data_IF_556821119507
#
_entry.id   IF_556821119507
#
_cell.length_a   1.000
_cell.length_b   1.000
_cell.length_c   1.000
_cell.angle_alpha   90.00
_cell.angle_beta   90.00
_cell.angle_gamma   90.00
#
_symmetry.space_group_name_H-M   'P 1'
#
loop_
_entity.id
_entity.type
_entity.pdbx_description
1 polymer ?
#
# COMPACT_ATOMS: atom_id res chain seq x y z
N UNK A 1 10.14 -11.09 -31.21
CA UNK A 1 9.27 -11.27 -30.29
C UNK A 1 9.62 -10.78 -29.12
N UNK A 2 9.18 -9.20 -29.14
CA UNK A 2 9.99 -8.70 -27.93
C UNK A 2 9.05 -9.01 -26.59
N UNK A 3 9.83 -9.32 -25.54
CA UNK A 3 9.39 -9.44 -24.68
C UNK A 3 9.64 -8.24 -23.22
N UNK A 4 8.17 -7.84 -23.50
CA UNK A 4 8.10 -6.59 -22.58
C UNK A 4 8.09 -6.82 -21.28
N UNK A 5 9.46 -6.21 -20.40
CA UNK A 5 9.94 -6.76 -19.23
C UNK A 5 8.64 -5.65 -18.42
N UNK A 6 8.17 -6.16 -17.44
CA UNK A 6 7.48 -5.42 -16.50
C UNK A 6 8.38 -4.81 -15.75
N UNK A 7 9.10 -3.55 -15.47
CA UNK A 7 10.09 -3.20 -14.49
C UNK A 7 9.33 -2.12 -13.86
N UNK A 8 8.03 -2.52 -13.48
CA UNK A 8 7.47 -1.68 -11.70
C UNK A 8 8.24 -1.92 -10.96
N UNK A 9 8.49 -1.43 -9.48
CA UNK A 9 8.40 -1.94 -8.20
C UNK A 9 7.14 -3.45 -8.20
N UNK A 10 8.42 -4.55 -8.04
CA UNK A 10 7.14 -5.42 -7.92
C UNK A 10 6.81 -5.19 -6.12
N UNK A 11 5.03 -4.94 -5.88
CA UNK A 11 4.73 -4.94 -4.60
C UNK A 11 5.60 -6.32 -3.57
N UNK A 12 6.10 -5.75 -2.47
CA UNK A 12 6.52 -5.97 -1.74
C UNK A 12 5.94 -7.94 -0.90
N UNK A 13 4.74 -8.48 -1.92
CA UNK A 13 4.33 -9.02 -1.14
C UNK A 13 3.71 -10.95 -1.85
N UNK A 14 4.57 -11.65 -2.30
CA UNK A 14 4.00 -13.06 -2.08
C UNK A 14 5.36 -13.56 -1.39
N UNK A 15 6.39 -13.20 -1.44
CA UNK A 15 7.48 -14.11 -0.28
C UNK A 15 7.28 -13.79 0.91
N UNK A 16 6.91 -12.49 1.72
CA UNK A 16 6.41 -12.84 2.58
C UNK A 16 4.64 -13.14 3.12
N UNK A 17 4.55 -13.56 2.18
CA UNK A 17 2.69 -14.31 2.50
C UNK A 17 2.95 -15.17 2.63
N UNK A 18 3.82 -15.84 2.28
CA UNK A 18 4.15 -17.42 2.70
C UNK A 18 4.73 -17.88 4.01
N UNK A 19 5.73 -16.79 4.49
CA UNK A 19 5.83 -16.53 5.83
C UNK A 19 5.30 -16.35 7.17
N UNK A 20 4.48 -15.05 7.01
CA UNK A 20 3.95 -14.66 8.19
C UNK A 20 2.94 -15.40 8.55
N UNK A 21 2.02 -15.65 9.50
CA UNK A 21 0.75 -16.42 10.55
C UNK A 21 -0.07 -15.24 9.90
N UNK A 22 -1.18 -15.54 9.30
CA UNK A 22 -2.12 -15.18 9.16
C UNK A 22 -3.46 -15.66 9.95
N UNK A 23 -3.98 -14.65 10.37
CA UNK A 23 -5.25 -14.72 11.62
C UNK A 23 -6.67 -14.20 11.12
N UNK A 24 -7.40 -14.90 10.71
CA UNK A 24 -8.70 -14.70 10.30
C UNK A 24 -9.38 -14.16 11.48
N UNK A 25 -9.65 -12.53 11.70
CA UNK A 25 -10.38 -12.30 12.30
C UNK A 25 -11.64 -11.06 12.29
N UNK A 26 -12.58 -11.60 13.07
CA UNK A 26 -13.98 -11.47 12.80
C UNK A 26 -13.92 -9.12 13.86
N UNK A 27 -14.50 -8.30 12.77
CA UNK A 27 -14.87 -7.06 13.47
C UNK A 27 -15.03 -7.06 14.81
N UNK A 28 -16.03 -7.72 15.46
CA UNK A 28 -16.52 -8.15 16.35
C UNK A 28 -15.05 -8.17 17.27
N UNK A 29 -14.37 -8.47 17.29
CA UNK A 29 -13.43 -9.31 18.29
C UNK A 29 -12.42 -7.97 18.42
N UNK A 30 -12.40 -6.61 17.78
CA UNK A 30 -11.75 -5.92 17.65
C UNK A 30 -12.71 -4.28 18.30
N UNK A 31 -13.89 -5.08 18.72
CA UNK A 31 -14.77 -3.91 19.11
C UNK A 31 -14.34 -2.75 20.48
N UNK A 32 -14.42 -1.66 20.89
CA UNK A 32 -14.02 -1.03 21.94
C UNK A 32 -12.05 -0.61 21.59
N UNK A 33 -11.84 -1.08 20.02
CA UNK A 33 -10.39 -0.47 19.47
C UNK A 33 -10.15 0.78 18.88
N UNK A 34 -9.40 1.33 18.84
CA UNK A 34 -9.57 2.23 17.57
C UNK A 34 -8.44 2.02 16.95
N UNK A 35 -8.88 2.23 15.06
CA UNK A 35 -7.84 1.57 14.11
C UNK A 35 -7.86 3.11 13.38
N UNK A 36 -6.42 2.99 13.08
CA UNK A 36 -5.96 4.33 11.87
C UNK A 36 -6.68 3.34 10.62
N UNK A 37 -6.76 3.88 9.55
CA UNK A 37 -7.19 3.32 8.09
C UNK A 37 -6.38 4.47 7.27
N UNK A 38 -6.28 3.84 6.23
CA UNK A 38 -5.52 4.53 5.28
C UNK A 38 -6.60 4.96 4.46
N UNK A 39 -7.24 5.77 4.31
CA UNK A 39 -8.32 6.26 3.64
C UNK A 39 -7.97 6.10 1.80
N UNK A 40 -7.17 6.60 1.17
CA UNK A 40 -6.83 6.79 -0.18
C UNK A 40 -7.06 4.69 -0.53
N UNK A 41 -6.59 4.17 -0.21
CA UNK A 41 -7.04 3.17 0.05
C UNK A 41 -8.19 2.21 -0.73
N UNK A 42 -9.28 3.09 0.58
CA UNK A 42 -10.20 2.88 0.51
C UNK A 42 -10.88 3.70 -0.80
N UNK A 43 -10.54 5.37 -0.96
CA UNK A 43 -11.07 6.05 -1.95
C UNK A 43 -10.57 5.47 -3.62
N UNK A 44 -9.50 4.85 -3.25
CA UNK A 44 -8.96 4.20 -4.64
C UNK A 44 -9.69 3.02 -4.86
N UNK A 45 -10.29 1.86 -3.76
CA UNK A 45 -11.24 0.71 -4.38
C UNK A 45 -12.11 1.50 -4.44
N UNK A 46 -13.14 2.17 -3.97
CA UNK A 46 -14.33 2.72 -4.62
C UNK A 46 -14.36 3.44 -5.80
N UNK A 47 -13.28 4.31 -6.07
CA UNK A 47 -13.15 4.73 -7.62
C UNK A 47 -13.18 3.59 -8.73
N UNK A 48 -12.87 2.32 -8.43
CA UNK A 48 -13.19 1.15 -9.39
C UNK A 48 -14.63 1.28 -9.88
N UNK A 49 -15.55 1.06 -8.97
CA UNK A 49 -17.12 0.83 -9.34
C UNK A 49 -17.33 2.33 -10.24
N UNK A 50 -16.45 3.02 -10.38
CA UNK A 50 -16.71 4.55 -10.98
C UNK A 50 -15.75 5.06 -12.13
N UNK A 51 -14.92 4.25 -12.44
CA UNK A 51 -13.92 4.29 -13.65
C UNK A 51 -14.28 5.32 -14.38
N UNK A 52 -15.23 4.51 -14.96
CA UNK A 52 -15.87 5.07 -16.52
C UNK A 52 -16.21 6.52 -15.97
N UNK A 53 -17.13 7.10 -14.88
CA UNK A 53 -17.95 8.14 -14.71
C UNK A 53 -16.04 9.28 -14.41
N UNK A 54 -15.26 8.57 -13.94
CA UNK A 54 -14.61 9.56 -13.30
C UNK A 54 -13.68 9.63 -14.24
N UNK A 55 -13.36 9.01 -15.62
CA UNK A 55 -12.37 9.40 -16.94
C UNK A 55 -13.40 10.21 -17.50
N UNK A 56 -14.52 10.52 -17.52
CA UNK A 56 -15.61 11.34 -18.52
C UNK A 56 -15.73 12.73 -18.12
N UNK A 57 -15.48 12.39 -16.43
CA UNK A 57 -15.16 13.77 -16.00
C UNK A 57 -16.61 13.96 -15.80
N UNK A 58 -17.60 12.91 -15.22
CA UNK A 58 -18.86 12.65 -14.92
C UNK A 58 -18.90 12.96 -13.57
N UNK A 59 -19.83 13.60 -12.63
CA UNK A 59 -19.77 13.50 -11.36
C UNK A 59 -20.66 12.03 -10.80
N UNK A 60 -19.70 12.26 -9.77
CA UNK A 60 -20.08 10.48 -8.79
C UNK A 60 -19.63 10.53 -7.70
N UNK A 61 -20.48 10.17 -6.86
CA UNK A 61 -20.32 10.21 -5.61
C UNK A 61 -20.15 8.72 -4.78
N UNK A 62 -19.49 7.55 -5.88
CA UNK A 62 -19.54 5.85 -5.39
C UNK A 62 -18.40 6.01 -4.51
N UNK A 63 -16.90 6.55 -4.77
CA UNK A 63 -16.31 6.24 -4.28
C UNK A 63 -16.21 6.70 -2.35
N UNK A 64 -17.11 8.02 -2.38
CA UNK A 64 -17.10 8.27 -1.15
C UNK A 64 -18.15 7.44 -0.23
N UNK A 65 -19.29 7.04 -1.30
CA UNK A 65 -20.13 6.00 -0.33
C UNK A 65 -19.72 4.49 0.18
N UNK A 66 -18.41 4.44 -1.00
CA UNK A 66 -18.13 2.76 -0.45
C UNK A 66 -17.51 3.33 0.68
N UNK A 67 -16.61 4.24 1.00
CA UNK A 67 -15.31 4.23 2.25
C UNK A 67 -16.81 4.89 3.35
N UNK A 68 -17.55 5.29 3.42
CA UNK A 68 -18.39 5.96 3.96
C UNK A 68 -19.02 4.46 4.87
N UNK A 69 -19.59 3.52 3.74
CA UNK A 69 -20.17 1.84 4.26
C UNK A 69 -19.03 1.32 4.53
N UNK A 70 -17.51 1.38 4.74
CA UNK A 70 -16.37 1.05 5.67
C UNK A 70 -16.48 1.70 7.02
N UNK A 71 -16.67 2.86 6.87
CA UNK A 71 -16.65 3.41 8.19
C UNK A 71 -18.01 3.31 9.09
N UNK A 72 -18.79 3.23 8.94
CA UNK A 72 -19.92 2.34 9.63
C UNK A 72 -20.34 1.62 9.86
N UNK A 73 -19.67 0.09 8.65
CA UNK A 73 -19.37 -0.99 9.39
C UNK A 73 -18.51 -1.28 10.49
N UNK A 74 -17.25 -0.51 10.40
CA UNK A 74 -16.14 -0.65 11.53
C UNK A 74 -16.92 -0.01 12.85
N UNK A 75 -17.66 1.21 12.52
CA UNK A 75 -18.55 1.33 13.89
C UNK A 75 -19.77 0.54 14.52
N UNK A 76 -20.63 -0.30 13.42
CA UNK A 76 -21.90 -1.45 14.15
C UNK A 76 -20.78 -2.25 14.82
N UNK A 77 -19.52 -2.40 14.18
CA UNK A 77 -18.65 -3.79 15.19
C UNK A 77 -18.11 -2.94 15.98
N UNK A 78 -18.50 -1.87 16.51
CA UNK A 78 -18.12 -1.02 18.00
C UNK A 78 -16.28 -0.72 17.97
N UNK A 79 -15.75 -0.80 16.51
CA UNK A 79 -14.47 -0.21 16.45
C UNK A 79 -14.65 1.24 16.15
N UNK A 80 -13.77 2.21 16.71
CA UNK A 80 -12.97 3.62 16.38
C UNK A 80 -12.38 3.74 15.30
N UNK A 81 -13.10 4.63 13.94
CA UNK A 81 -11.88 4.09 12.68
C UNK A 81 -11.53 5.73 13.11
N UNK A 82 -9.88 5.86 12.88
CA UNK A 82 -8.88 7.21 12.95
C UNK A 82 -8.55 6.91 11.16
N UNK A 83 -9.29 7.95 10.50
CA UNK A 83 -9.16 8.16 9.14
C UNK A 83 -7.78 8.76 8.74
N UNK A 84 -6.40 8.58 8.17
CA UNK A 84 -5.28 9.06 7.97
C UNK A 84 -5.15 9.11 6.40
N UNK A 85 -5.07 10.34 6.13
CA UNK A 85 -5.29 10.97 4.10
C UNK A 85 -3.56 11.14 3.80
N UNK A 86 -3.47 10.82 2.72
CA UNK A 86 -2.00 11.49 2.55
C UNK A 86 -1.97 12.90 1.88
N UNK A 87 -1.35 13.74 2.30
CA UNK A 87 -0.61 15.18 2.37
C UNK A 87 0.24 15.55 0.91
N UNK A 88 1.24 16.22 1.35
CA UNK A 88 1.95 16.35 -0.03
C UNK A 88 3.12 16.04 -0.54
N UNK A 89 3.19 16.09 -1.62
CA UNK A 89 4.03 15.09 -2.45
C UNK A 89 5.61 15.35 -1.90
N UNK A 90 6.12 13.83 -1.68
CA UNK A 90 7.18 13.79 -1.23
C UNK A 90 8.70 13.36 -2.65
N UNK A 91 9.71 14.25 -2.60
CA UNK A 91 10.55 14.39 -3.86
C UNK A 91 10.98 13.04 -3.80
N UNK A 92 11.50 12.65 -2.95
CA UNK A 92 11.78 11.60 -3.12
C UNK A 92 11.02 9.78 -3.82
N UNK A 93 9.59 10.50 -3.98
CA UNK A 93 9.07 9.72 -4.87
C UNK A 93 8.72 9.93 -6.04
N UNK A 94 9.42 11.29 -6.88
CA UNK A 94 9.07 11.64 -7.74
C UNK A 94 9.35 11.31 -9.51
N UNK A 95 10.32 10.18 -9.85
CA UNK A 95 10.18 9.20 -10.55
C UNK A 95 8.67 8.14 -10.58
N UNK A 96 9.01 7.67 -9.35
CA UNK A 96 7.38 6.74 -9.21
C UNK A 96 6.62 7.05 -9.18
N UNK A 97 6.20 8.47 -8.93
CA UNK A 97 4.57 9.37 -9.01
C UNK A 97 4.90 9.86 -10.69
N UNK A 98 5.96 10.02 -11.78
CA UNK A 98 5.73 10.14 -12.94
C UNK A 98 5.76 9.14 -13.79
N UNK A 99 6.22 7.92 -13.34
CA UNK A 99 5.67 6.97 -13.98
C UNK A 99 4.39 6.41 -13.98
N UNK A 100 3.76 6.67 -12.76
CA UNK A 100 2.19 6.24 -12.47
C UNK A 100 1.43 7.09 -13.24
N UNK A 101 2.00 8.36 -13.02
CA UNK A 101 0.79 9.78 -13.92
C UNK A 101 0.90 9.43 -15.40
N UNK A 102 2.18 9.28 -16.21
CA UNK A 102 2.20 8.63 -17.71
C UNK A 102 1.49 7.66 -18.20
N UNK A 103 1.58 6.56 -17.19
CA UNK A 103 0.25 5.34 -17.15
C UNK A 103 -0.59 5.61 -16.92
N UNK A 104 -1.28 6.12 -16.05
CA UNK A 104 -2.46 6.43 -16.21
C UNK A 104 -3.18 7.44 -17.36
N UNK A 105 -2.45 8.40 -18.13
CA UNK A 105 -2.87 8.94 -19.22
C UNK A 105 -2.73 8.31 -20.15
N UNK A 106 -1.80 7.55 -20.14
CA UNK A 106 -1.89 6.40 -21.15
C UNK A 106 -3.32 5.41 -21.39
N UNK A 107 -3.00 4.86 -20.42
CA UNK A 107 -4.62 4.05 -20.18
C UNK A 107 -5.77 4.96 -20.49
N UNK A 108 -6.30 6.16 -19.40
CA UNK A 108 -7.36 6.77 -20.27
C UNK A 108 -7.42 7.14 -21.67
N UNK A 109 -6.09 7.42 -22.01
CA UNK A 109 -6.70 7.85 -23.91
C UNK A 109 -7.16 6.46 -24.66
N UNK A 110 -6.31 5.23 -24.11
CA UNK A 110 -6.28 3.87 -24.96
C UNK A 110 -7.88 3.20 -24.43
N UNK A 111 -8.46 3.82 -22.92
CA UNK A 111 -10.11 3.68 -22.54
C UNK A 111 -10.99 4.34 -23.42
N UNK A 112 -10.69 5.46 -24.01
CA UNK A 112 -11.32 6.51 -25.03
C UNK A 112 -11.33 6.60 -26.20
N UNK A 113 -10.60 5.61 -26.86
CA UNK A 113 -10.86 4.57 -28.18
C UNK A 113 -11.12 3.71 -28.09
N UNK A 114 -11.07 2.82 -26.82
CA UNK A 114 -11.71 1.26 -27.10
C UNK A 114 -13.16 1.64 -26.85
N UNK A 115 -13.85 2.47 -25.71
CA UNK A 115 -15.20 3.53 -25.70
C UNK A 115 -15.82 4.06 -27.49
N UNK A 116 -14.90 4.56 -27.91
CA UNK A 116 -15.53 4.59 -29.34
C UNK A 116 -15.78 4.07 -30.13
N UNK A 117 -14.93 2.79 -29.54
CA UNK A 117 -15.14 1.44 -30.80
C UNK A 117 -15.90 0.70 -30.12
N UNK A 118 -16.81 1.33 -29.64
CA UNK A 118 -17.90 0.30 -29.12
C UNK A 118 -17.44 -0.81 -28.05
N UNK A 119 -16.22 -0.87 -27.37
CA UNK A 119 -15.30 -2.24 -26.54
C UNK A 119 -15.36 -2.02 -25.14
N UNK A 120 -16.97 -2.05 -24.88
CA UNK A 120 -16.75 -1.18 -23.42
C UNK A 120 -16.39 -2.15 -22.59
N UNK A 121 -16.35 -3.36 -22.11
CA UNK A 121 -15.49 -4.34 -21.32
C UNK A 121 -14.19 -3.82 -21.35
N UNK A 122 -13.04 -3.65 -22.54
CA UNK A 122 -12.25 -3.56 -22.26
C UNK A 122 -11.60 -1.93 -22.08
N UNK A 123 -12.29 -1.22 -22.36
CA UNK A 123 -12.27 0.44 -22.27
C UNK A 123 -12.50 0.68 -20.77
N UNK A 124 -13.53 -0.07 -19.94
CA UNK A 124 -13.69 -0.19 -18.41
C UNK A 124 -12.13 -0.59 -17.63
N UNK A 125 -11.58 -1.93 -18.58
CA UNK A 125 -10.55 -2.07 -17.91
C UNK A 125 -9.20 -1.42 -18.07
N UNK A 126 -9.56 -0.27 -18.91
CA UNK A 126 -8.19 0.63 -19.02
C UNK A 126 -8.40 1.54 -18.24
N UNK A 127 -9.72 1.78 -17.80
CA UNK A 127 -10.24 3.15 -17.05
C UNK A 127 -9.99 2.80 -15.53
N UNK A 128 -10.07 1.84 -15.08
CA UNK A 128 -9.78 1.26 -14.01
C UNK A 128 -8.31 1.27 -13.80
N UNK A 129 -7.60 1.20 -14.75
CA UNK A 129 -5.91 1.40 -14.39
C UNK A 129 -5.73 3.29 -14.32
N UNK A 130 -6.64 3.91 -14.78
CA UNK A 130 -6.50 5.61 -15.05
C UNK A 130 -7.01 6.01 -13.51
N UNK A 131 -7.19 5.32 -12.86
CA UNK A 131 -7.64 6.11 -11.57
C UNK A 131 -7.09 6.96 -10.71
N UNK A 132 -7.07 8.37 -10.61
CA UNK A 132 -6.35 9.25 -9.83
C UNK A 132 -7.01 9.22 -8.79
N UNK A 133 -6.75 9.16 -7.40
CA UNK A 133 -7.69 9.84 -5.56
C UNK A 133 -7.29 11.25 -5.81
N UNK A 134 -8.01 12.38 -6.39
CA UNK A 134 -7.12 13.84 -6.31
C UNK A 134 -7.72 14.70 -4.82
N UNK A 135 -6.78 14.98 -4.24
CA UNK A 135 -7.39 16.03 -2.98
C UNK A 135 -8.81 16.70 -2.95
N UNK A 136 -9.68 16.92 -4.03
CA UNK A 136 -11.08 16.70 -4.08
C UNK A 136 -11.85 15.90 -3.62
N UNK A 137 -11.24 14.50 -4.20
CA UNK A 137 -12.14 13.02 -3.61
C UNK A 137 -12.05 13.03 -2.19
N UNK A 138 -10.76 13.06 -1.68
CA UNK A 138 -10.42 13.20 -0.20
C UNK A 138 -11.03 14.11 0.42
N UNK A 139 -10.90 15.33 -0.17
CA UNK A 139 -11.84 16.67 1.11
C UNK A 139 -13.54 15.72 0.63
N UNK A 140 -14.17 15.17 -0.27
CA UNK A 140 -15.42 15.30 -0.46
C UNK A 140 -15.67 14.13 1.28
N UNK A 141 -14.45 12.88 0.92
CA UNK A 141 -15.36 12.19 1.96
C UNK A 141 -14.38 13.18 3.75
N UNK A 142 -13.39 13.09 3.65
CA UNK A 142 -13.51 14.69 4.88
C UNK A 142 -14.39 15.17 5.15
N UNK A 143 -15.42 15.89 4.37
CA UNK A 143 -16.71 16.26 4.93
C UNK A 143 -17.60 15.64 5.10
N UNK A 144 -17.90 14.46 5.05
CA UNK A 144 -18.48 13.68 5.13
C UNK A 144 -18.37 13.05 6.52
N UNK A 145 -16.98 12.40 7.27
CA UNK A 145 -16.55 12.33 8.06
C UNK A 145 -17.10 13.34 9.23
N UNK A 146 -16.66 14.27 8.99
CA UNK A 146 -16.89 15.45 9.90
C UNK A 146 -18.61 15.10 10.11
N UNK A 147 -19.80 15.28 9.86
CA UNK A 147 -21.12 15.21 9.25
C UNK A 147 -21.06 14.47 10.81
N UNK A 148 -20.41 13.14 10.45
CA UNK A 148 -20.80 11.82 11.66
C UNK A 148 -19.63 11.80 12.69
N UNK A 149 -19.02 13.33 12.73
CA UNK A 149 -18.12 12.91 13.91
C UNK A 149 -16.97 11.82 13.89
N UNK A 150 -16.48 11.35 13.11
CA UNK A 150 -15.18 10.43 12.52
C UNK A 150 -14.02 11.35 12.57
N UNK A 151 -13.02 11.01 13.71
CA UNK A 151 -11.75 11.40 13.87
C UNK A 151 -11.20 11.32 12.57
N UNK A 152 -10.44 12.00 12.24
CA UNK A 152 -9.17 12.05 10.56
C UNK A 152 -7.97 12.92 11.07
N UNK A 153 -6.62 13.00 9.93
CA UNK A 153 -5.72 13.63 9.67
C UNK A 153 -5.50 13.67 8.40
N UNK A 154 -4.73 14.91 7.97
CA UNK A 154 -4.24 14.65 6.69
C UNK A 154 -2.63 14.87 7.54
N UNK A 155 -1.67 13.48 6.52
CA UNK A 155 -0.64 13.66 7.00
C UNK A 155 0.26 14.97 6.21
N UNK A 156 1.30 15.31 6.32
CA UNK A 156 2.01 16.01 6.30
C UNK A 156 2.52 15.46 4.75
N UNK A 157 2.86 14.43 4.31
CA UNK A 157 3.23 13.70 3.28
C UNK A 157 3.12 12.15 3.21
N UNK A 158 3.07 11.21 3.65
CA UNK A 158 2.67 9.76 3.13
C UNK A 158 1.84 9.54 4.69
N UNK A 159 0.49 8.82 4.55
CA UNK A 159 -0.77 8.71 5.37
C UNK A 159 0.48 6.98 6.23
N UNK A 160 1.36 6.37 5.57
CA UNK A 160 1.92 5.51 6.01
C UNK A 160 2.69 5.49 6.89
N UNK A 161 3.52 7.04 6.49
CA UNK A 161 4.66 7.38 7.84
C UNK A 161 3.42 7.73 9.30
N UNK A 162 2.47 8.19 8.87
CA UNK A 162 1.66 8.86 10.21
C UNK A 162 0.74 7.85 10.88
N UNK A 163 0.26 6.79 9.80
CA UNK A 163 -0.14 5.40 10.77
C UNK A 163 0.47 4.81 11.98
N UNK A 164 1.95 4.69 10.90
CA UNK A 164 2.39 3.74 12.01
C UNK A 164 3.14 4.86 13.27
N UNK A 165 3.02 6.24 12.96
CA UNK A 165 4.11 6.85 13.72
C UNK A 165 2.39 6.97 15.10
N UNK A 166 0.80 7.04 14.52
CA UNK A 166 -0.10 7.15 15.64
C UNK A 166 -0.17 5.88 16.51
N UNK A 167 0.13 4.83 15.49
CA UNK A 167 0.38 3.73 16.32
C UNK A 167 1.58 3.40 17.29
N UNK A 168 2.29 3.52 17.37
CA UNK A 168 3.74 3.93 18.11
C UNK A 168 3.35 4.51 19.25
N UNK A 169 2.86 6.18 19.49
CA UNK A 169 1.80 6.99 20.21
C UNK A 169 0.83 6.42 21.17
N UNK A 170 0.42 4.86 20.88
CA UNK A 170 -0.89 4.61 21.51
C UNK A 170 -2.33 5.03 21.28
N UNK A 171 -2.21 5.95 20.32
CA UNK A 171 -3.19 6.71 19.66
C UNK A 171 -4.28 5.79 18.92
N UNK A 172 -3.59 5.33 18.37
CA UNK A 172 -4.64 3.75 17.68
C UNK A 172 -3.96 2.27 17.82
N UNK A 173 -4.60 0.93 17.96
CA UNK A 173 -4.29 -0.06 18.11
C UNK A 173 -4.06 -0.92 17.18
N UNK A 174 -4.01 -1.00 16.70
CA UNK A 174 -3.51 -1.12 14.87
C UNK A 174 -3.96 -0.48 13.60
N UNK A 175 -3.26 -0.93 12.72
CA UNK A 175 -3.41 -0.34 11.03
C UNK A 175 -4.21 -1.18 10.12
N UNK A 176 -5.29 -0.79 9.86
CA UNK A 176 -6.13 -0.85 8.13
C UNK A 176 -5.62 -0.63 7.36
N UNK A 177 -4.92 -1.31 6.40
CA UNK A 177 -4.82 -0.98 4.81
C UNK A 177 -4.22 -2.55 3.80
N UNK A 178 -4.62 -2.21 3.20
CA UNK A 178 -3.76 -3.28 2.02
C UNK A 178 -2.63 -2.74 1.47
N UNK A 179 -1.73 -2.03 2.26
CA UNK A 179 -0.38 -1.37 1.93
C UNK A 179 0.62 -2.69 2.75
N UNK A 180 1.67 -3.29 2.55
CA UNK A 180 2.31 -3.88 3.11
C UNK A 180 3.66 -3.31 3.56
N UNK A 181 3.71 -2.11 2.74
CA UNK A 181 5.18 -1.44 3.18
C UNK A 181 5.03 -0.76 4.25
N UNK A 182 3.82 -0.53 4.95
CA UNK A 182 3.53 -0.32 6.58
C UNK A 182 4.22 -0.94 7.39
N UNK A 183 4.23 -2.70 7.20
CA UNK A 183 5.49 -3.73 7.87
C UNK A 183 7.00 -2.96 7.88
N UNK A 184 7.54 -2.17 6.55
CA UNK A 184 8.41 -1.86 6.55
C UNK A 184 8.92 -0.88 7.49
N UNK A 185 8.05 0.30 7.65
CA UNK A 185 7.52 1.79 8.26
C UNK A 185 7.66 1.02 9.62
N UNK A 186 7.45 -0.20 10.06
CA UNK A 186 7.16 -1.05 11.60
C UNK A 186 5.99 -1.04 12.43
N UNK A 187 5.15 -0.80 11.24
CA UNK A 187 3.65 -1.50 11.88
C UNK A 187 3.94 -2.43 12.87
N UNK A 188 2.77 -2.25 14.10
CA UNK A 188 2.76 -3.84 15.00
C UNK A 188 1.81 -4.48 14.58
N UNK A 189 0.85 -4.26 13.79
CA UNK A 189 -0.19 -4.67 14.11
C UNK A 189 -0.84 -4.05 12.71
N UNK A 190 -0.79 -4.92 11.46
CA UNK A 190 -1.35 -4.87 10.16
C UNK A 190 -2.81 -5.45 10.09
N UNK A 191 -3.72 -4.89 10.07
CA UNK A 191 -4.93 -5.22 9.53
C UNK A 191 -5.84 -4.96 8.01
N UNK A 192 -5.77 -6.24 7.21
CA UNK A 192 -5.91 -6.20 5.81
C UNK A 192 -6.91 -7.11 5.24
N UNK A 193 -6.93 -6.87 3.80
CA UNK A 193 -8.43 -7.48 3.48
C UNK A 193 -9.70 -7.56 3.72
N UNK A 194 -10.11 -6.49 4.33
CA UNK A 194 -11.07 -6.18 5.29
C UNK A 194 -12.52 -6.59 4.43
N UNK A 195 -13.42 -7.58 4.44
CA UNK A 195 -14.08 -7.93 3.16
C UNK A 195 -15.37 -7.52 3.54
N UNK A 196 -16.73 -7.58 3.06
CA UNK A 196 -18.07 -6.95 3.40
C UNK A 196 -18.73 -6.94 4.87
N UNK A 197 -18.24 -8.59 5.43
CA UNK A 197 -19.23 -8.92 6.70
C UNK A 197 -18.19 -8.41 7.70
N UNK A 198 -16.96 -8.01 7.59
CA UNK A 198 -15.83 -7.54 8.85
C UNK A 198 -15.02 -8.55 9.13
N UNK A 199 -14.96 -9.47 8.30
CA UNK A 199 -13.65 -10.23 8.65
C UNK A 199 -12.49 -9.40 7.80
N UNK A 200 -11.29 -9.99 8.76
CA UNK A 200 -9.85 -9.21 7.99
C UNK A 200 -8.94 -9.96 8.22
N UNK A 201 -7.91 -10.15 7.61
CA UNK A 201 -6.62 -10.99 8.23
C UNK A 201 -5.99 -9.93 8.93
N UNK A 202 -5.36 -10.19 10.07
CA UNK A 202 -4.12 -9.63 11.17
C UNK A 202 -3.18 -10.08 10.80
N UNK A 203 -1.91 -9.25 10.73
CA UNK A 203 -0.45 -9.34 10.92
C UNK A 203 0.17 -9.11 11.98
N UNK A 204 0.40 -9.47 12.61
CA UNK A 204 1.09 -9.12 13.92
C UNK A 204 2.84 -9.17 13.70
N UNK A 205 3.58 -8.34 14.06
CA UNK A 205 4.94 -8.12 14.20
C UNK A 205 5.91 -9.43 14.50
N UNK A 206 5.24 -9.20 15.47
CA UNK A 206 5.70 -10.16 16.70
C UNK A 206 5.78 -11.76 16.43
N UNK A 207 5.05 -11.87 15.36
CA UNK A 207 4.85 -13.32 14.82
C UNK A 207 6.20 -13.69 13.65
N UNK A 208 6.68 -12.40 13.46
CA UNK A 208 7.43 -12.53 12.39
C UNK A 208 8.93 -13.52 12.61
N UNK A 209 9.56 -13.69 13.99
CA UNK A 209 10.05 -14.67 14.29
C UNK A 209 9.36 -16.15 13.88
N UNK A 210 7.96 -16.09 13.76
CA UNK A 210 7.96 -18.14 13.24
C UNK A 210 8.12 -18.24 12.15
N UNK A 211 8.07 -16.99 10.82
CA UNK A 211 8.29 -17.26 10.09
C UNK A 211 9.16 -18.86 9.23
N UNK A 212 8.85 -19.00 8.58
CA UNK A 212 9.41 -20.95 8.77
C UNK A 212 10.37 -20.49 7.19
N UNK A 213 10.05 -20.04 6.33
CA UNK A 213 10.71 -19.99 5.11
C UNK A 213 11.98 -18.89 5.19
N UNK A 214 11.55 -17.60 5.51
CA UNK A 214 12.63 -16.38 6.14
C UNK A 214 12.68 -16.18 7.56
N UNK A 215 13.29 -16.92 8.08
CA UNK A 215 13.32 -17.03 9.69
C UNK A 215 14.00 -15.51 9.73
N UNK A 216 13.09 -14.14 10.46
CA UNK A 216 13.37 -12.95 10.55
C UNK A 216 13.82 -13.05 12.03
N UNK A 217 14.40 -14.05 12.71
CA UNK A 217 14.69 -14.25 14.01
C UNK A 217 15.99 -13.86 14.66
N UNK A 218 16.13 -12.92 15.15
CA UNK A 218 17.40 -12.22 15.45
C UNK A 218 17.46 -10.80 14.82
N UNK A 219 16.34 -10.46 13.24
CA UNK A 219 16.29 -9.61 12.79
C UNK A 219 15.59 -8.27 13.79
N UNK A 220 16.71 -7.08 13.23
CA UNK A 220 16.25 -5.71 13.60
C UNK A 220 15.32 -4.69 12.70
N UNK A 221 14.52 -4.02 13.36
CA UNK A 221 14.13 -3.01 12.32
C UNK A 221 14.84 -2.78 11.63
N UNK A 222 15.99 -2.37 11.34
CA UNK A 222 16.76 -1.40 10.35
C UNK A 222 17.55 -2.56 9.47
N UNK A 223 17.31 -3.80 9.76
CA UNK A 223 17.75 -5.18 9.23
C UNK A 223 16.42 -5.41 8.05
N UNK A 224 15.35 -5.42 8.41
CA UNK A 224 14.29 -5.45 7.56
C UNK A 224 14.32 -4.67 6.52
N UNK A 225 14.58 -3.04 6.90
CA UNK A 225 14.34 -2.02 6.03
C UNK A 225 15.19 -2.11 5.10
N UNK A 226 16.32 -2.39 5.15
CA UNK A 226 17.67 -2.68 4.30
C UNK A 226 16.68 -3.57 3.64
N UNK A 227 17.02 -4.94 4.07
CA UNK A 227 16.23 -5.96 3.14
C UNK A 227 15.47 -5.66 1.99
N UNK A 228 14.39 -4.44 2.71
CA UNK A 228 13.07 -4.12 1.64
C UNK A 228 13.63 -2.73 0.33
N UNK A 229 14.52 -2.05 0.86
CA UNK A 229 15.38 -0.77 -0.02
C UNK A 229 16.05 -1.33 -0.97
N UNK A 230 17.09 -3.10 -0.63
CA UNK A 230 17.30 -3.37 -1.55
C UNK A 230 16.52 -4.42 -2.57
N UNK A 231 15.67 -4.98 -2.24
CA UNK A 231 14.56 -5.79 -3.29
C UNK A 231 13.80 -4.70 -4.11
N UNK A 232 14.15 -3.31 -4.03
CA UNK A 232 13.01 -1.59 -4.80
C UNK A 232 12.15 -1.89 -4.13
N UNK A 233 11.90 -0.84 -3.66
CA UNK A 233 10.63 0.14 -2.63
C UNK A 233 10.46 1.36 -3.96
N UNK A 234 8.98 1.95 -3.33
CA UNK A 234 9.19 3.25 -4.27
C UNK A 234 9.98 4.47 -4.17
N UNK A 235 11.00 4.14 -3.38
CA UNK A 235 12.13 5.72 -3.39
C UNK A 235 13.07 5.40 -3.87
N UNK A 236 13.57 4.15 -4.32
CA UNK A 236 14.75 4.15 -4.71
C UNK A 236 14.87 2.70 -5.59
N UNK A 237 15.47 3.02 -7.15
CA UNK A 237 14.85 1.82 -8.00
C UNK A 237 16.03 0.60 -7.00
N UNK A 238 15.18 -0.76 -7.25
CA UNK A 238 16.08 -1.94 -6.68
C UNK A 238 17.36 -1.99 -7.56
N UNK A 239 18.25 -2.96 -6.98
CA UNK A 239 19.48 -3.22 -7.50
C UNK A 239 19.21 -4.61 -8.53
N UNK A 240 19.60 -4.38 -10.19
CA UNK A 240 19.24 -5.14 -11.01
C UNK A 240 19.80 -7.30 -9.90
N UNK A 241 18.75 -7.52 -10.80
CA UNK A 241 18.85 -8.87 -10.20
C UNK A 241 18.55 -9.31 -8.76
N UNK A 242 17.87 -8.17 -7.82
CA UNK A 242 18.27 -8.43 -6.51
C UNK A 242 16.29 -8.59 -5.99
N UNK A 243 16.02 -9.55 -5.85
CA UNK A 243 15.23 -10.07 -5.35
C UNK A 243 15.30 -10.20 -3.92
N UNK A 244 13.53 -10.31 -3.22
CA UNK A 244 13.51 -10.48 -1.76
C UNK A 244 14.72 -11.77 -1.30
N UNK A 245 14.41 -12.37 -1.47
CA UNK A 245 15.23 -13.72 -1.13
C UNK A 245 17.05 -13.42 -1.23
N UNK A 246 17.31 -13.20 -2.06
CA UNK A 246 18.88 -12.48 -2.42
C UNK A 246 19.20 -10.92 -1.57
N UNK A 247 17.82 -10.81 -1.04
CA UNK A 247 18.21 -9.27 -0.27
C UNK A 247 18.77 -9.52 1.04
N UNK A 248 17.76 -10.33 1.34
CA UNK A 248 17.54 -11.46 2.97
C UNK A 248 19.11 -11.91 2.95
N UNK A 249 19.64 -12.67 2.09
CA UNK A 249 20.98 -13.32 2.34
C UNK A 249 21.92 -12.11 2.37
N UNK A 250 21.87 -11.25 1.80
CA UNK A 250 23.27 -10.21 1.38
C UNK A 250 23.21 -9.26 3.39
N UNK A 251 21.96 -9.19 3.26
CA UNK A 251 21.58 -8.40 4.95
C UNK A 251 22.17 -9.10 5.96
N UNK A 252 21.87 -10.38 6.14
CA UNK A 252 22.32 -11.42 6.98
C UNK A 252 23.80 -11.37 6.59
N UNK A 253 24.34 -11.78 5.67
CA UNK A 253 25.89 -12.02 6.01
C UNK A 253 26.84 -10.75 5.82
N UNK A 254 26.56 -9.79 5.17
CA UNK A 254 27.18 -8.32 5.50
C UNK A 254 26.97 -7.27 6.48
N UNK A 255 25.73 -7.08 7.27
CA UNK A 255 24.99 -6.39 7.79
C UNK A 255 25.32 -5.01 8.23
N UNK A 256 25.91 -4.51 7.57
CA UNK A 256 26.00 -3.06 7.26
C UNK A 256 25.90 -2.33 5.78
N UNK A 257 25.36 -1.05 5.56
CA UNK A 257 25.14 -0.66 3.95
C UNK A 257 26.78 -0.67 3.46
N UNK A 258 27.73 -0.37 4.40
CA UNK A 258 28.79 0.01 3.44
C UNK A 258 29.72 -1.38 2.66
N UNK A 259 29.51 -2.47 3.81
CA UNK A 259 29.83 -3.94 3.63
C UNK A 259 28.90 -4.30 2.23
N UNK A 260 27.31 -4.11 2.26
CA UNK A 260 26.35 -4.43 1.38
C UNK A 260 26.90 -3.93 -0.43
N UNK A 261 27.15 -2.41 -0.46
CA UNK A 261 27.89 -1.92 -1.29
C UNK A 261 28.82 -2.41 -1.73
N UNK A 262 30.63 -2.28 -1.16
CA UNK A 262 31.26 -3.03 -1.63
C UNK A 262 30.84 -4.65 -2.31
N UNK A 263 30.31 -5.50 -1.54
CA UNK A 263 30.17 -6.31 -1.99
C UNK A 263 29.43 -6.76 -3.36
N UNK A 264 27.94 -6.33 -3.36
CA UNK A 264 27.43 -5.94 -4.81
C UNK A 264 28.35 -4.56 -5.91
N UNK A 265 29.55 -3.96 -5.71
CA UNK A 265 30.49 -3.49 -6.55
C UNK A 265 31.49 -4.42 -7.09
N UNK A 266 32.03 -5.67 -5.99
CA UNK A 266 32.47 -6.62 -6.12
C UNK A 266 31.82 -7.64 -7.35
N UNK A 267 30.99 -7.99 -7.23
CA UNK A 267 29.81 -9.13 -7.73
C UNK A 267 29.45 -8.49 -9.68
N UNK A 268 29.15 -7.54 -9.22
CA UNK A 268 28.85 -6.36 -10.79
C UNK A 268 30.52 -6.52 -11.50
N UNK A 269 31.90 -6.54 -11.04
CA UNK A 269 32.58 -6.71 -11.75
C UNK A 269 32.92 -7.91 -12.34
N UNK A 270 32.70 -9.24 -11.37
CA UNK A 270 32.86 -10.17 -11.82
C UNK A 270 31.58 -10.69 -12.99
N UNK A 271 30.61 -10.36 -13.08
CA UNK A 271 29.32 -10.48 -14.36
C UNK A 271 29.88 -9.80 -15.25
N UNK A 272 30.74 -8.85 -15.78
CA UNK A 272 31.51 -8.26 -16.88
C UNK A 272 32.06 -8.48 -17.89
N UNK A 273 32.59 -10.08 -17.03
CA UNK A 273 33.76 -11.34 -18.29
C UNK A 273 32.85 -12.52 -19.00
#
# INVERSE_FOLDING_TARGET
MGVSGNTGPAPFNPALKASVTFETKDANKLAGETLGVDAYGWLHRGAIACALELAQGKPTRKYVDFAMHRVRMLRHFGVTPYLVFDGDFLPSKAMTEGSRAKRRDDSKKLGMELLKAGKNSQAFAEFQKSIDVTPEMARNLIDELKKIHVEYVVAPYEADSQLVYLERQGIIGGILSEDSDLLVFGCKRLLTKLDQYGNCIEINRRDFAACREVSLTGWTDAEFRRMAILSGCDYLAGVSNMGLKTAYRMVRQHKTPERLVRMMQFEAKHRCQ
#
